data_IF_509277673761
#
_entry.id   IF_509277673761
#
_cell.length_a   1.000
_cell.length_b   1.000
_cell.length_c   1.000
_cell.angle_alpha   90.00
_cell.angle_beta   90.00
_cell.angle_gamma   90.00
#
_symmetry.space_group_name_H-M   'P 1'
#
loop_
_entity.id
_entity.type
_entity.pdbx_description
1 polymer ?
#
# COMPACT_ATOMS: atom_id res chain seq x y z
N UNK A 1 3.62 30.61 -4.51
CA UNK A 1 3.50 30.56 -5.92
C UNK A 1 4.00 29.04 -5.57
N UNK A 2 3.63 27.55 -6.11
CA UNK A 2 3.97 26.45 -6.24
C UNK A 2 5.08 26.81 -7.67
N UNK A 3 6.05 26.42 -7.37
CA UNK A 3 7.67 26.25 -8.90
C UNK A 3 6.40 25.28 -9.45
N UNK A 4 6.19 26.25 -10.92
CA UNK A 4 5.16 25.28 -12.08
C UNK A 4 6.16 24.43 -12.65
N UNK A 5 6.25 23.08 -12.10
CA UNK A 5 7.44 22.08 -12.73
C UNK A 5 7.74 20.88 -12.19
N UNK A 6 7.61 21.09 -11.04
CA UNK A 6 7.73 20.32 -9.42
C UNK A 6 7.08 19.04 -9.40
N UNK A 7 6.84 17.41 -9.67
CA UNK A 7 6.19 16.45 -9.41
C UNK A 7 5.47 16.45 -8.63
N UNK A 8 4.39 15.84 -7.59
CA UNK A 8 4.39 15.23 -6.85
C UNK A 8 4.96 14.13 -6.81
N UNK A 9 4.97 14.12 -5.13
CA UNK A 9 6.29 12.54 -4.80
C UNK A 9 4.96 11.80 -3.73
N UNK A 10 4.99 10.55 -3.83
CA UNK A 10 4.31 9.54 -3.46
C UNK A 10 5.58 8.32 -2.99
N UNK A 11 5.61 8.13 -1.32
CA UNK A 11 6.13 7.37 -0.92
C UNK A 11 5.41 6.16 -0.86
N UNK A 12 5.56 4.92 -1.18
CA UNK A 12 4.72 3.46 -1.23
C UNK A 12 5.94 2.68 -0.39
N UNK A 13 5.48 1.61 0.47
CA UNK A 13 5.61 0.82 0.89
C UNK A 13 5.68 -0.51 0.47
N UNK A 14 6.60 -1.43 0.59
CA UNK A 14 6.79 -2.44 -0.25
C UNK A 14 6.76 -2.76 -1.30
N UNK A 15 7.69 -1.64 -2.18
CA UNK A 15 7.59 -1.48 -3.27
C UNK A 15 8.64 -2.09 -4.27
N UNK A 16 9.22 -2.90 -3.86
CA UNK A 16 10.28 -3.80 -4.41
C UNK A 16 9.64 -4.69 -5.26
N UNK A 17 8.51 -5.25 -5.37
CA UNK A 17 7.82 -6.15 -6.22
C UNK A 17 5.94 -6.47 -5.79
N UNK A 18 5.26 -6.97 -6.37
CA UNK A 18 4.29 -7.63 -6.36
C UNK A 18 3.38 -6.60 -5.89
N UNK A 19 2.38 -6.12 -5.77
CA UNK A 19 1.37 -4.99 -5.50
C UNK A 19 1.88 -3.81 -5.44
N UNK A 20 2.91 -3.89 -4.50
CA UNK A 20 3.62 -2.04 -4.23
C UNK A 20 4.74 -1.99 -5.66
N UNK A 21 5.32 -2.67 -6.04
CA UNK A 21 5.96 -2.69 -7.09
C UNK A 21 4.81 -2.04 -8.76
N UNK A 22 3.86 -2.75 -8.22
CA UNK A 22 2.49 -2.15 -9.52
C UNK A 22 1.77 -0.78 -9.26
N UNK A 23 1.72 -0.41 -8.05
CA UNK A 23 1.37 0.75 -7.59
C UNK A 23 2.52 1.64 -8.01
N UNK A 24 3.51 1.60 -7.90
CA UNK A 24 4.82 2.58 -8.10
C UNK A 24 4.54 3.16 -9.06
N UNK A 25 4.57 2.05 -10.12
CA UNK A 25 4.72 1.74 -11.72
C UNK A 25 3.49 2.85 -12.34
N UNK A 26 2.45 2.28 -12.01
CA UNK A 26 0.75 3.56 -12.40
C UNK A 26 1.12 4.40 -12.08
N UNK A 27 1.98 4.87 -10.36
CA UNK A 27 1.89 6.35 -10.21
C UNK A 27 2.70 7.15 -10.89
N UNK A 28 4.13 6.89 -11.53
CA UNK A 28 4.92 6.96 -11.99
C UNK A 28 4.60 7.23 -13.69
N UNK A 29 3.62 6.71 -13.81
CA UNK A 29 2.84 6.40 -15.48
C UNK A 29 1.78 8.02 -15.15
N UNK A 30 1.77 8.12 -13.96
CA UNK A 30 0.47 9.14 -13.95
C UNK A 30 1.44 10.79 -13.33
N UNK A 31 2.35 11.17 -14.01
CA UNK A 31 3.69 11.81 -13.68
C UNK A 31 4.09 12.00 -12.32
N UNK A 32 3.71 11.30 -11.23
CA UNK A 32 4.69 11.44 -9.83
C UNK A 32 5.85 10.89 -10.25
N UNK A 33 6.76 11.10 -9.01
CA UNK A 33 8.38 11.03 -8.80
C UNK A 33 7.98 9.68 -7.23
N UNK A 34 8.59 8.56 -6.96
CA UNK A 34 8.64 7.99 -6.47
C UNK A 34 9.70 7.44 -5.10
N UNK A 35 9.22 7.69 -3.90
CA UNK A 35 10.08 7.44 -2.89
C UNK A 35 9.39 5.52 -2.51
N UNK A 36 10.51 4.91 -2.75
CA UNK A 36 9.97 3.49 -2.63
C UNK A 36 10.80 2.78 -1.71
N UNK A 37 9.91 2.60 -0.49
CA UNK A 37 10.65 1.61 0.70
C UNK A 37 10.29 0.08 0.33
N UNK A 38 11.44 -0.71 0.89
CA UNK A 38 11.03 -2.24 0.84
C UNK A 38 12.75 -2.82 2.10
N UNK A 39 12.27 -3.83 2.84
CA UNK A 39 13.36 -4.12 3.29
C UNK A 39 13.98 -5.12 2.64
N UNK A 40 13.64 -5.46 1.24
CA UNK A 40 14.86 -6.06 0.96
C UNK A 40 15.34 -5.01 -0.20
N UNK A 41 16.96 -4.68 0.33
CA UNK A 41 17.46 -4.36 -0.71
C UNK A 41 18.88 -4.66 -1.06
N UNK A 42 18.57 -4.72 -2.26
CA UNK A 42 20.01 -5.57 -3.44
C UNK A 42 20.82 -4.47 -4.00
N UNK A 43 21.52 -3.48 -3.93
CA UNK A 43 21.98 -2.62 -5.05
C UNK A 43 22.68 -3.16 -5.74
N UNK A 44 22.92 -4.29 -6.04
CA UNK A 44 24.21 -5.21 -7.15
C UNK A 44 22.73 -5.97 -8.04
N UNK A 45 21.44 -6.30 -7.56
CA UNK A 45 20.74 -6.85 -7.88
C UNK A 45 19.73 -5.45 -9.42
N UNK A 46 20.14 -5.56 -10.34
CA UNK A 46 19.58 -4.43 -11.04
C UNK A 46 18.35 -4.94 -11.62
N UNK A 47 18.12 -6.20 -11.91
CA UNK A 47 16.94 -7.52 -12.53
C UNK A 47 15.37 -7.53 -11.19
N UNK A 48 15.89 -7.28 -10.44
CA UNK A 48 14.59 -6.85 -9.09
C UNK A 48 14.74 -6.30 -7.78
N UNK A 49 14.01 -6.39 -7.07
CA UNK A 49 12.97 -5.79 -6.41
C UNK A 49 13.19 -4.29 -6.52
N UNK A 50 13.61 -3.18 -5.69
CA UNK A 50 13.37 -1.99 -5.75
C UNK A 50 14.63 -1.12 -6.72
N UNK A 51 15.02 -1.77 -7.42
CA UNK A 51 16.20 -1.47 -8.51
C UNK A 51 15.56 -1.59 -9.66
N UNK A 52 15.10 -2.90 -9.76
CA UNK A 52 14.38 -3.11 -11.24
C UNK A 52 12.96 -2.30 -11.00
N UNK A 53 12.45 -1.62 -10.08
CA UNK A 53 10.89 -0.76 -9.76
C UNK A 53 11.68 0.61 -10.30
N UNK A 54 12.80 1.05 -10.20
CA UNK A 54 13.41 2.12 -10.33
C UNK A 54 13.96 2.49 -11.77
N UNK A 55 14.49 1.34 -12.24
CA UNK A 55 14.72 1.32 -13.41
C UNK A 55 13.45 1.66 -14.67
N UNK A 56 12.47 0.76 -14.20
CA UNK A 56 11.02 1.08 -14.86
C UNK A 56 10.46 2.45 -14.82
N UNK A 57 10.61 2.66 -13.26
CA UNK A 57 10.17 4.31 -13.23
C UNK A 57 10.72 5.28 -13.90
N UNK A 58 11.86 5.11 -14.14
CA UNK A 58 12.68 6.11 -14.82
C UNK A 58 12.45 6.14 -16.33
N UNK A 59 11.88 4.95 -16.89
CA UNK A 59 11.58 4.60 -18.67
C UNK A 59 10.53 5.58 -18.77
N UNK A 60 9.29 5.43 -17.72
CA UNK A 60 8.04 6.62 -17.58
C UNK A 60 8.33 7.77 -17.37
N UNK A 61 10.10 8.54 -17.35
CA UNK A 61 10.26 9.16 -16.99
C UNK A 61 9.98 9.94 -15.04
N UNK A 62 9.89 9.24 -14.33
CA UNK A 62 9.61 9.59 -12.89
C UNK A 62 11.16 9.05 -12.50
N UNK A 63 11.47 10.08 -11.52
CA UNK A 63 12.28 9.63 -10.46
C UNK A 63 11.98 8.89 -9.12
N UNK A 64 13.04 7.93 -9.06
CA UNK A 64 12.63 7.36 -8.05
C UNK A 64 14.07 7.08 -6.89
N UNK A 65 13.39 7.04 -5.44
CA UNK A 65 14.54 6.60 -4.72
C UNK A 65 13.96 5.10 -4.11
N UNK A 66 15.05 4.86 -3.92
CA UNK A 66 14.97 3.55 -3.41
C UNK A 66 15.48 3.76 -1.65
N UNK A 67 14.60 2.98 -1.02
CA UNK A 67 14.72 3.37 0.68
C UNK A 67 14.92 2.05 1.13
N UNK A 68 15.90 1.34 1.82
CA UNK A 68 15.93 0.51 2.72
C UNK A 68 15.17 0.51 4.18
N UNK A 69 13.74 -0.02 4.06
CA UNK A 69 13.53 0.39 5.82
C UNK A 69 12.61 -0.75 6.49
N UNK A 70 12.63 -1.03 7.34
CA UNK A 70 11.60 -1.90 7.77
C UNK A 70 10.44 -1.12 8.58
N UNK A 71 9.49 -1.27 8.12
CA UNK A 71 8.32 -0.66 8.51
C UNK A 71 7.61 -1.05 9.96
N UNK A 72 7.99 -2.32 10.63
CA UNK A 72 7.73 -2.90 11.93
C UNK A 72 8.58 -2.39 12.81
N UNK A 73 10.14 -1.77 12.42
CA UNK A 73 10.97 -0.94 13.04
C UNK A 73 10.63 0.53 13.48
N UNK A 74 10.14 1.13 14.18
CA UNK A 74 9.75 2.98 14.39
C UNK A 74 11.17 3.58 14.07
N UNK A 75 12.39 2.84 14.31
CA UNK A 75 13.57 3.70 14.43
C UNK A 75 13.56 3.66 12.99
N UNK A 76 13.62 3.38 11.89
CA UNK A 76 13.56 2.80 10.62
C UNK A 76 13.20 4.33 10.07
N UNK A 77 11.45 4.98 10.27
CA UNK A 77 10.67 5.71 10.35
C UNK A 77 11.06 6.59 10.12
N UNK A 78 11.85 7.25 11.31
CA UNK A 78 12.35 8.56 10.64
C UNK A 78 13.53 8.52 10.18
N UNK A 79 14.48 7.60 9.58
CA UNK A 79 15.02 7.44 8.68
C UNK A 79 14.23 7.49 6.99
N UNK A 80 12.97 6.76 7.31
CA UNK A 80 12.61 6.71 5.72
C UNK A 80 11.90 7.98 5.34
N UNK A 81 11.19 8.53 6.16
CA UNK A 81 11.11 10.17 6.15
C UNK A 81 11.90 11.18 6.28
N UNK A 82 13.15 11.32 6.54
CA UNK A 82 14.57 12.07 6.42
C UNK A 82 15.05 11.66 4.77
N UNK A 83 15.46 10.69 4.44
CA UNK A 83 15.68 10.25 2.99
C UNK A 83 14.85 10.62 2.24
N UNK A 84 13.37 10.81 2.05
CA UNK A 84 12.39 11.35 0.93
C UNK A 84 12.36 12.95 1.24
N UNK A 85 12.40 13.50 2.76
CA UNK A 85 12.62 14.89 2.43
C UNK A 85 13.63 15.53 1.94
N UNK A 86 14.72 15.02 2.53
CA UNK A 86 15.99 14.99 1.78
C UNK A 86 16.47 15.39 0.19
N UNK A 87 15.36 14.40 -0.56
CA UNK A 87 15.39 13.98 -2.26
C UNK A 87 14.65 14.87 -2.34
N UNK A 88 13.15 15.09 -2.15
CA UNK A 88 12.35 15.73 -2.95
C UNK A 88 11.87 16.77 -2.31
N UNK A 89 12.05 16.97 -0.96
CA UNK A 89 11.21 18.18 -0.02
C UNK A 89 9.97 18.43 -0.26
N UNK A 90 9.55 17.18 -0.44
CA UNK A 90 7.90 17.02 -0.34
C UNK A 90 7.46 15.63 -0.05
N UNK A 91 5.92 15.15 0.73
CA UNK A 91 5.46 13.59 0.54
C UNK A 91 4.08 14.14 0.40
N UNK A 92 3.23 14.07 -1.13
CA UNK A 92 2.16 14.33 -1.17
C UNK A 92 1.09 13.12 -1.44
N UNK A 93 1.89 12.20 -1.83
CA UNK A 93 1.08 10.60 -1.13
C UNK A 93 1.71 10.06 -0.41
N UNK A 94 0.70 9.14 0.23
CA UNK A 94 1.50 7.94 0.95
C UNK A 94 0.53 6.68 0.58
N UNK A 95 0.89 5.77 0.16
CA UNK A 95 0.75 4.64 0.28
C UNK A 95 1.26 3.36 1.34
N UNK A 96 0.47 2.96 2.10
CA UNK A 96 0.42 2.35 3.44
C UNK A 96 0.39 0.56 2.41
N UNK A 97 1.31 -0.14 1.93
CA UNK A 97 1.09 -1.27 1.19
C UNK A 97 1.84 -2.06 1.64
N UNK A 98 3.03 -2.37 2.47
CA UNK A 98 3.72 -2.90 2.64
C UNK A 98 2.99 -4.02 3.52
N UNK A 99 3.02 -5.17 3.65
CA UNK A 99 2.39 -6.17 4.45
C UNK A 99 2.73 -7.47 4.31
N UNK A 100 2.81 -8.46 5.28
CA UNK A 100 2.97 -9.63 5.75
C UNK A 100 2.05 -10.99 5.66
N UNK A 101 1.97 -11.97 5.13
CA UNK A 101 1.19 -13.32 5.81
C UNK A 101 1.29 -14.20 6.72
N UNK A 102 1.32 -14.67 7.52
CA UNK A 102 1.57 -15.72 8.27
C UNK A 102 3.13 -16.64 7.25
N UNK A 103 3.95 -17.09 8.34
CA UNK A 103 5.08 -17.71 7.26
C UNK A 103 4.33 -19.25 6.94
N UNK A 104 4.08 -19.86 8.24
CA UNK A 104 3.31 -20.95 7.97
C UNK A 104 1.74 -20.90 8.38
N UNK A 105 0.70 -21.36 7.04
CA UNK A 105 -0.43 -21.17 7.58
C UNK A 105 -1.02 -22.57 8.41
N UNK A 106 -1.53 -21.92 9.82
CA UNK A 106 -2.21 -22.82 10.63
C UNK A 106 -3.82 -22.60 11.07
N UNK A 107 -4.32 -23.82 11.90
CA UNK A 107 -5.50 -23.63 11.96
C UNK A 107 -5.28 -22.63 13.21
N UNK A 108 -6.81 -21.74 13.10
CA UNK A 108 -7.37 -20.62 14.15
C UNK A 108 -6.88 -21.07 15.70
N UNK A 109 -6.84 -22.74 15.84
CA UNK A 109 -6.25 -23.21 17.45
C UNK A 109 -4.91 -23.21 17.62
N UNK A 110 -4.54 -23.01 16.21
CA UNK A 110 -2.64 -23.49 17.16
C UNK A 110 -1.78 -22.80 16.19
N UNK A 111 -2.33 -20.71 15.80
CA UNK A 111 -1.97 -20.13 15.85
C UNK A 111 -0.94 -19.77 16.81
N UNK A 112 0.49 -19.65 16.67
CA UNK A 112 1.40 -18.57 17.80
C UNK A 112 1.13 -17.23 18.04
N UNK A 113 1.62 -16.98 19.70
CA UNK A 113 2.02 -15.56 19.77
C UNK A 113 2.95 -14.75 18.61
N UNK A 114 4.23 -15.56 18.47
CA UNK A 114 4.94 -15.39 17.26
C UNK A 114 4.48 -14.73 15.84
N UNK A 115 3.84 -15.54 15.17
CA UNK A 115 3.44 -15.85 14.67
C UNK A 115 1.91 -14.00 14.33
N UNK A 116 1.40 -14.24 15.17
CA UNK A 116 0.30 -13.07 15.48
C UNK A 116 1.28 -11.70 15.85
N UNK A 117 2.17 -11.82 16.52
CA UNK A 117 3.28 -10.39 17.09
C UNK A 117 4.00 -9.91 15.95
N UNK A 118 4.76 -10.95 14.81
CA UNK A 118 5.21 -10.12 13.96
C UNK A 118 4.21 -9.79 12.36
N UNK A 119 2.61 -10.41 12.32
CA UNK A 119 1.70 -10.39 11.69
C UNK A 119 1.25 -8.93 11.68
N UNK A 120 0.71 -8.47 12.90
CA UNK A 120 0.57 -7.26 13.40
C UNK A 120 1.41 -6.46 13.51
N UNK A 121 2.80 -6.94 13.89
CA UNK A 121 4.09 -5.94 14.37
C UNK A 121 3.84 -5.41 12.60
N UNK A 122 3.69 -5.73 11.59
CA UNK A 122 4.38 -4.95 10.24
C UNK A 122 3.12 -4.57 9.88
N UNK A 123 1.69 -5.48 9.91
CA UNK A 123 1.01 -5.12 8.95
C UNK A 123 -0.30 -3.63 9.45
N UNK A 124 -0.02 -3.49 10.89
CA UNK A 124 -0.58 -2.65 11.97
C UNK A 124 0.21 -1.40 12.62
N UNK A 125 0.83 -2.11 13.55
CA UNK A 125 1.66 -1.09 14.31
C UNK A 125 2.84 -0.40 13.52
N UNK A 126 3.53 -1.11 12.70
CA UNK A 126 4.11 -0.30 11.62
C UNK A 126 3.60 0.64 10.71
N UNK A 127 2.42 0.41 10.00
CA UNK A 127 1.85 1.22 9.77
C UNK A 127 0.85 2.22 10.28
N UNK A 128 0.56 2.07 10.88
CA UNK A 128 -0.09 2.75 12.25
C UNK A 128 1.17 4.24 12.40
N UNK A 129 2.08 3.93 13.08
CA UNK A 129 3.03 4.71 13.50
C UNK A 129 3.90 5.61 12.50
N UNK A 130 4.16 5.01 11.08
CA UNK A 130 4.90 5.53 9.98
C UNK A 130 3.87 6.30 9.21
N UNK A 131 2.24 5.94 9.49
CA UNK A 131 1.42 7.03 8.53
C UNK A 131 0.93 8.44 9.76
N UNK A 132 0.98 7.95 11.11
CA UNK A 132 1.69 9.02 11.78
C UNK A 132 2.19 10.28 12.02
N UNK A 133 3.62 9.75 11.69
CA UNK A 133 4.93 10.18 11.10
C UNK A 133 4.55 11.01 10.25
N UNK A 134 4.10 10.08 8.79
CA UNK A 134 4.18 11.25 7.38
C UNK A 134 2.77 11.99 7.44
N UNK A 135 1.76 11.84 8.28
CA UNK A 135 0.80 12.55 8.16
C UNK A 135 0.61 13.70 9.05
N UNK A 136 1.34 14.07 9.98
CA UNK A 136 2.45 14.99 10.54
C UNK A 136 3.28 15.87 10.10
N UNK A 137 3.97 15.34 9.18
CA UNK A 137 4.62 16.07 8.08
C UNK A 137 4.22 16.70 6.87
N UNK A 138 3.14 15.85 6.41
CA UNK A 138 1.78 16.75 5.49
C UNK A 138 1.30 17.77 6.08
N UNK A 139 0.56 17.73 7.28
CA UNK A 139 0.20 18.98 8.01
C UNK A 139 1.00 19.82 7.95
N UNK A 140 2.13 19.69 8.07
CA UNK A 140 3.66 21.16 8.17
C UNK A 140 3.58 21.37 6.76
N UNK A 141 3.88 21.00 5.80
CA UNK A 141 3.78 21.28 4.50
C UNK A 141 2.59 21.98 4.18
N UNK A 142 1.20 22.06 4.98
CA UNK A 142 0.21 22.73 4.00
C UNK A 142 0.53 23.90 4.62
N UNK A 143 1.57 24.44 5.97
CA UNK A 143 2.01 25.65 6.54
C UNK A 143 2.58 26.79 5.11
N UNK A 144 3.27 25.69 4.62
CA UNK A 144 4.43 26.74 3.34
C UNK A 144 3.71 26.28 2.08
N UNK A 145 3.05 25.28 1.53
CA UNK A 145 2.14 24.70 0.46
C UNK A 145 0.76 24.54 0.75
N UNK A 146 -0.30 25.97 0.96
CA UNK A 146 -1.74 25.63 1.48
C UNK A 146 -2.21 24.78 0.35
N UNK A 147 -2.22 24.96 -0.72
CA UNK A 147 -2.71 24.33 -2.11
C UNK A 147 -1.92 23.22 -2.02
N UNK A 148 -1.08 22.69 -1.38
CA UNK A 148 -0.81 21.23 -1.90
C UNK A 148 -1.82 20.17 -1.53
N UNK A 149 -1.93 18.78 -2.73
CA UNK A 149 -3.09 18.08 -2.36
C UNK A 149 -2.52 16.71 -1.49
N UNK A 150 -2.55 16.70 -0.37
CA UNK A 150 -2.28 15.31 0.29
C UNK A 150 -3.25 14.30 0.21
N UNK A 151 -2.83 12.89 0.22
CA UNK A 151 -3.63 11.72 0.05
C UNK A 151 -2.94 10.69 1.15
N UNK A 152 -3.70 9.58 1.64
CA UNK A 152 -2.87 8.45 2.51
C UNK A 152 -3.64 7.89 1.83
N UNK A 153 -3.42 6.46 1.34
CA UNK A 153 -4.05 5.35 1.39
C UNK A 153 -3.45 4.13 1.37
N UNK A 154 -4.05 3.32 2.11
CA UNK A 154 -4.09 2.17 2.58
C UNK A 154 -4.42 0.78 1.92
N UNK A 155 -3.38 -0.17 1.45
CA UNK A 155 -4.08 -1.06 0.61
C UNK A 155 -4.05 -2.64 1.87
N UNK A 156 -5.52 -2.77 2.14
CA UNK A 156 -5.83 -3.93 3.01
C UNK A 156 -5.80 -5.26 2.71
N UNK A 157 -7.40 -5.99 2.38
CA UNK A 157 -7.73 -6.99 1.68
C UNK A 157 -9.26 -6.90 1.74
N UNK A 158 -9.75 -7.65 0.67
CA UNK A 158 -11.18 -8.62 1.15
C UNK A 158 -11.06 -9.25 2.54
N UNK A 159 -10.18 -9.95 3.28
CA UNK A 159 -9.77 -10.86 4.01
C UNK A 159 -10.09 -9.40 5.43
N UNK A 160 -10.19 -8.42 5.19
CA UNK A 160 -10.84 -7.35 6.42
C UNK A 160 -12.26 -7.48 6.69
N UNK A 161 -12.78 -8.24 5.69
CA UNK A 161 -14.32 -8.91 5.99
C UNK A 161 -14.88 -10.07 5.33
N UNK A 162 -13.93 -10.70 4.75
CA UNK A 162 -14.21 -12.64 4.48
C UNK A 162 -13.42 -13.09 4.96
N UNK A 163 -13.90 -13.77 6.58
CA UNK A 163 -12.79 -15.03 7.33
C UNK A 163 -11.56 -15.69 6.27
N UNK A 164 -10.97 -16.11 7.09
CA UNK A 164 -10.09 -17.04 6.49
C UNK A 164 -9.58 -18.01 8.15
N UNK A 165 -9.47 -19.02 8.15
CA UNK A 165 -9.37 -19.82 9.76
C UNK A 165 -8.00 -20.10 9.85
N UNK A 166 -7.49 -20.24 7.97
CA UNK A 166 -6.33 -20.47 8.25
C UNK A 166 -5.18 -19.44 8.19
N UNK A 167 -5.79 -18.15 8.49
CA UNK A 167 -4.51 -17.11 8.29
C UNK A 167 -5.40 -15.87 9.42
N UNK A 168 -6.14 -15.90 10.37
CA UNK A 168 -6.24 -15.65 11.12
C UNK A 168 -5.72 -14.13 11.87
N UNK A 169 -4.71 -14.17 12.11
CA UNK A 169 -3.74 -12.94 12.32
C UNK A 169 -3.78 -12.53 11.32
N UNK A 170 -3.53 -12.79 10.08
CA UNK A 170 -3.64 -11.69 9.27
C UNK A 170 -5.47 -11.32 8.55
N UNK A 171 -6.23 -11.78 8.85
CA UNK A 171 -7.71 -11.11 8.63
C UNK A 171 -8.10 -10.50 9.90
N UNK A 172 -7.23 -10.28 11.26
CA UNK A 172 -7.46 -9.63 12.33
C UNK A 172 -6.76 -8.24 11.90
N UNK A 173 -5.14 -8.30 11.32
CA UNK A 173 -4.57 -7.00 10.81
C UNK A 173 -5.15 -6.35 9.99
N UNK A 174 -5.68 -6.92 8.78
CA UNK A 174 -6.39 -6.12 8.07
C UNK A 174 -7.85 -5.58 8.26
N UNK A 175 -8.92 -6.20 9.17
CA UNK A 175 -9.71 -5.49 9.81
C UNK A 175 -9.27 -4.73 10.87
N UNK A 176 -8.22 -4.50 11.61
CA UNK A 176 -7.77 -3.20 12.34
C UNK A 176 -7.25 -2.46 11.46
N UNK A 177 -6.63 -2.65 10.25
CA UNK A 177 -6.24 -1.44 8.93
C UNK A 177 -7.25 -0.94 8.57
N UNK A 178 -8.61 -1.80 8.75
CA UNK A 178 -10.05 -0.56 7.95
C UNK A 178 -10.70 0.20 9.15
N UNK A 179 -10.18 0.30 10.28
CA UNK A 179 -10.70 0.80 11.43
C UNK A 179 -9.74 2.12 11.21
N UNK A 180 -8.37 1.91 11.28
CA UNK A 180 -7.18 2.66 11.51
C UNK A 180 -7.54 3.92 10.30
N UNK A 181 -7.87 3.32 9.16
CA UNK A 181 -8.66 4.06 7.84
C UNK A 181 -9.29 5.31 8.02
N UNK A 182 -10.07 5.06 8.79
CA UNK A 182 -11.38 5.70 9.45
C UNK A 182 -10.93 6.92 10.22
N UNK A 183 -9.80 6.13 11.72
CA UNK A 183 -9.59 7.13 12.73
C UNK A 183 -8.88 8.28 11.84
N UNK A 184 -8.07 7.67 10.89
CA UNK A 184 -7.01 8.87 10.05
C UNK A 184 -7.52 9.52 9.48
N UNK A 185 -9.32 9.03 8.84
CA UNK A 185 -9.81 9.72 7.52
C UNK A 185 -10.87 11.12 8.64
N UNK A 186 -11.64 10.95 9.59
CA UNK A 186 -11.76 11.46 10.65
C UNK A 186 -10.91 12.60 11.20
N UNK A 187 -9.50 12.36 11.88
CA UNK A 187 -8.71 13.18 12.40
C UNK A 187 -8.13 14.10 11.68
N UNK A 188 -7.96 13.95 9.84
CA UNK A 188 -7.15 14.18 9.18
C UNK A 188 -7.94 15.10 7.98
N UNK A 189 -9.42 15.20 8.21
CA UNK A 189 -10.46 15.94 7.63
C UNK A 189 -10.36 17.38 7.87
N UNK A 190 -9.85 17.63 8.76
CA UNK A 190 -9.98 19.08 9.06
C UNK A 190 -8.77 20.14 8.26
N UNK A 191 -8.16 19.22 8.20
CA UNK A 191 -6.42 19.84 7.41
C UNK A 191 -6.66 19.22 5.89
N UNK A 192 -8.16 18.67 5.24
CA UNK A 192 -8.16 18.67 4.15
C UNK A 192 -7.01 17.16 3.35
N UNK A 193 -6.65 16.50 4.23
CA UNK A 193 -5.83 15.25 4.00
C UNK A 193 -6.94 14.05 3.71
N UNK A 194 -6.91 13.15 2.74
CA UNK A 194 -7.82 12.28 1.92
C UNK A 194 -7.68 11.23 2.38
N UNK A 195 -8.03 10.21 3.19
CA UNK A 195 -7.23 9.03 3.69
C UNK A 195 -8.65 7.80 3.35
N UNK A 196 -8.26 7.07 2.57
CA UNK A 196 -8.44 5.99 1.11
C UNK A 196 -8.12 4.63 1.94
N UNK A 197 -9.02 3.51 1.78
CA UNK A 197 -9.06 2.20 1.43
C UNK A 197 -9.07 1.33 0.29
N UNK A 198 -8.10 0.34 -0.10
CA UNK A 198 -8.49 -0.47 -1.29
C UNK A 198 -7.84 -1.96 -0.58
N UNK A 199 -8.74 -2.82 -0.68
CA UNK A 199 -9.20 -3.90 -0.70
C UNK A 199 -8.97 -4.95 -1.77
N UNK A 200 -7.56 -5.20 -1.73
CA UNK A 200 -7.52 -6.30 -2.91
C UNK A 200 -8.11 -7.82 -2.94
N UNK A 201 -8.60 -8.54 -4.12
CA UNK A 201 -9.25 -9.66 -3.69
C UNK A 201 -7.13 -10.38 -4.33
N UNK A 202 -8.10 -11.42 -4.95
CA UNK A 202 -7.19 -12.60 -5.57
C UNK A 202 -5.86 -12.06 -6.40
N UNK A 203 -4.72 -11.79 -6.34
CA UNK A 203 -3.74 -10.56 -6.84
C UNK A 203 -2.85 -11.94 -7.30
N UNK A 204 -2.19 -11.91 -8.72
CA UNK A 204 -1.11 -12.56 -9.07
C UNK A 204 0.40 -12.01 -8.57
N UNK A 205 0.97 -12.29 -7.61
CA UNK A 205 1.97 -11.96 -7.20
C UNK A 205 2.97 -13.36 -6.41
N UNK A 206 4.44 -13.09 -6.44
CA UNK A 206 5.24 -14.11 -5.19
C UNK A 206 4.23 -14.60 -4.49
N UNK A 207 3.83 -13.79 -3.32
CA UNK A 207 2.79 -13.72 -2.25
C UNK A 207 1.65 -15.25 -2.48
N UNK A 208 1.15 -15.23 -3.91
CA UNK A 208 0.16 -16.26 -4.25
C UNK A 208 0.87 -17.12 -5.29
N UNK A 209 1.87 -17.72 -5.53
CA UNK A 209 2.45 -18.45 -6.49
C UNK A 209 2.47 -19.67 -5.27
N UNK A 210 2.88 -20.00 -4.44
CA UNK A 210 2.65 -21.44 -3.95
C UNK A 210 1.27 -21.72 -3.90
N UNK A 211 0.01 -20.87 -3.85
CA UNK A 211 -1.29 -21.33 -3.99
C UNK A 211 -2.02 -21.28 -5.32
N UNK A 212 -1.57 -21.22 -6.01
CA UNK A 212 -1.31 -20.92 -7.87
C UNK A 212 -2.41 -21.72 -8.37
N UNK A 213 -2.26 -23.20 -8.26
CA UNK A 213 -3.13 -23.87 -8.67
C UNK A 213 -4.72 -23.82 -8.59
N UNK A 214 -4.33 -24.27 -7.02
CA UNK A 214 -5.96 -23.81 -6.15
C UNK A 214 -6.49 -22.88 -6.45
N UNK A 215 -5.85 -21.69 -6.75
CA UNK A 215 -7.39 -20.55 -6.77
C UNK A 215 -7.36 -20.37 -8.93
N UNK A 216 -6.84 -21.20 -9.27
CA UNK A 216 -6.63 -21.23 -10.97
C UNK A 216 -8.28 -21.87 -10.74
N UNK A 217 -8.49 -23.10 -10.10
CA UNK A 217 -9.84 -23.47 -10.11
C UNK A 217 -10.50 -22.91 -9.64
N UNK A 218 -10.52 -22.57 -8.49
CA UNK A 218 -11.65 -21.81 -7.96
C UNK A 218 -12.33 -20.29 -7.95
N UNK A 219 -10.90 -19.77 -9.22
CA UNK A 219 -11.48 -18.55 -10.20
C UNK A 219 -12.43 -19.36 -11.56
N UNK A 220 -11.78 -20.63 -12.11
CA UNK A 220 -12.87 -21.41 -13.39
C UNK A 220 -14.02 -21.77 -12.48
N UNK A 221 -14.48 -21.94 -11.15
CA UNK A 221 -15.42 -22.75 -10.75
C UNK A 221 -15.98 -21.56 -10.34
N UNK A 222 -15.87 -19.80 -10.44
CA UNK A 222 -16.84 -18.86 -10.58
C UNK A 222 -16.86 -18.27 -8.93
N UNK A 223 -15.32 -18.43 -7.89
CA UNK A 223 -15.27 -17.29 -6.93
C UNK A 223 -15.31 -16.39 -7.09
N UNK A 224 -14.26 -15.70 -7.98
CA UNK A 224 -14.04 -14.12 -9.01
C UNK A 224 -15.50 -14.02 -9.92
N UNK A 225 -16.02 -13.54 -9.77
CA UNK A 225 -17.10 -12.70 -11.06
C UNK A 225 -16.31 -12.44 -12.43
N UNK A 226 -15.44 -11.43 -12.10
CA UNK A 226 -15.03 -11.43 -13.42
C UNK A 226 -14.03 -12.69 -14.48
N UNK A 227 -13.85 -13.75 -13.08
CA UNK A 227 -13.51 -15.08 -13.92
C UNK A 227 -11.47 -15.13 -14.27
N UNK A 228 -10.84 -14.32 -13.42
CA UNK A 228 -9.77 -14.18 -13.82
C UNK A 228 -8.82 -13.87 -12.64
N UNK A 229 -7.41 -13.73 -12.66
CA UNK A 229 -7.07 -13.40 -11.29
C UNK A 229 -7.00 -11.65 -11.57
N UNK A 230 -6.47 -11.05 -10.90
CA UNK A 230 -6.09 -9.86 -9.98
C UNK A 230 -4.95 -9.66 -10.82
N UNK A 231 -4.24 -8.03 -11.26
CA UNK A 231 -2.90 -7.99 -11.74
C UNK A 231 -2.58 -6.90 -10.84
N UNK A 232 -1.31 -6.62 -10.12
CA UNK A 232 -0.83 -5.48 -9.36
C UNK A 232 -1.03 -4.34 -10.17
N UNK A 233 -0.94 -3.94 -11.61
CA UNK A 233 -1.54 -2.65 -12.34
C UNK A 233 -3.14 -2.44 -11.76
N UNK A 234 -4.07 -3.57 -11.97
CA UNK A 234 -5.33 -3.15 -11.37
C UNK A 234 -5.97 -2.54 -9.96
N UNK A 235 -4.48 -2.84 -8.54
CA UNK A 235 -4.53 -2.25 -7.74
C UNK A 235 -3.82 -0.39 -8.10
N UNK A 236 -2.75 -0.66 -9.03
CA UNK A 236 -2.05 0.71 -9.18
C UNK A 236 -2.72 1.51 -9.89
N UNK A 237 -3.84 0.93 -10.51
CA UNK A 237 -4.89 2.22 -11.35
C UNK A 237 -5.94 2.61 -10.03
N UNK A 238 -6.30 2.25 -9.51
CA UNK A 238 -7.04 2.26 -8.42
C UNK A 238 -6.39 3.29 -7.52
N UNK A 239 -5.29 3.30 -6.99
CA UNK A 239 -4.76 3.70 -6.45
C UNK A 239 -4.19 5.06 -7.10
N UNK A 240 -3.61 5.07 -8.10
CA UNK A 240 -3.46 5.89 -9.15
C UNK A 240 -4.37 6.72 -9.40
N UNK A 241 -5.52 6.95 -9.46
CA UNK A 241 -7.16 7.25 -9.76
C UNK A 241 -7.21 8.23 -8.27
N UNK A 242 -7.05 7.70 -7.00
CA UNK A 242 -7.24 8.09 -5.53
C UNK A 242 -6.39 8.98 -5.43
N UNK A 243 -4.86 8.91 -5.94
CA UNK A 243 -4.02 9.57 -5.71
C UNK A 243 -3.89 11.31 -6.46
N UNK A 244 -4.50 11.11 -7.72
CA UNK A 244 -4.79 12.03 -8.87
C UNK A 244 -6.04 12.94 -8.42
N UNK A 245 -6.93 12.83 -7.15
CA UNK A 245 -7.79 13.15 -6.19
C UNK A 245 -9.13 13.25 -7.13
N UNK A 246 -9.25 12.42 -8.26
CA UNK A 246 -10.90 12.43 -8.39
C UNK A 246 -12.12 11.82 -7.77
N UNK A 247 -11.28 11.81 -6.31
CA UNK A 247 -12.63 11.47 -5.53
C UNK A 247 -12.65 12.34 -4.21
N UNK A 248 -12.44 13.66 -4.67
CA UNK A 248 -12.02 14.83 -3.45
C UNK A 248 -13.04 14.54 -2.20
N UNK A 249 -14.64 14.66 -3.06
CA UNK A 249 -14.89 14.35 -1.54
C UNK A 249 -15.77 13.01 -1.10
N UNK A 250 -14.43 12.08 -0.67
CA UNK A 250 -14.77 10.46 -0.32
C UNK A 250 -13.66 10.42 0.43
N UNK A 251 -13.23 11.31 1.67
CA UNK A 251 -12.09 10.69 2.47
C UNK A 251 -12.97 9.21 3.22
N UNK A 252 -12.46 8.36 4.39
CA UNK A 252 -13.19 7.18 4.00
C UNK A 252 -13.33 5.74 3.45
N UNK A 253 -13.25 6.41 1.83
CA UNK A 253 -14.43 5.58 1.30
C UNK A 253 -12.91 4.23 0.67
N UNK A 254 -14.03 3.07 1.06
CA UNK A 254 -13.12 1.60 0.71
C UNK A 254 -13.75 1.49 -0.72
N UNK A 255 -12.24 1.11 -1.63
CA UNK A 255 -12.56 0.22 -2.95
C UNK A 255 -12.03 -0.48 -2.97
N UNK A 256 -12.64 -1.30 -3.09
CA UNK A 256 -12.96 -3.31 -3.56
C UNK A 256 -12.32 -3.35 -5.18
N UNK A 257 -11.14 -3.99 -5.24
CA UNK A 257 -10.07 -4.25 -6.20
C UNK A 257 -10.16 -5.78 -6.21
N UNK A 258 -11.24 -6.42 -6.10
CA UNK A 258 -11.55 -7.76 -6.26
C UNK A 258 -12.19 -9.04 -6.88
N UNK A 259 -12.33 -8.28 -8.51
CA UNK A 259 -13.29 -8.79 -9.37
C UNK A 259 -14.56 -9.45 -9.14
N UNK A 260 -15.07 -8.65 -8.04
CA UNK A 260 -16.44 -8.72 -7.36
C UNK A 260 -16.51 -10.29 -6.40
N UNK A 261 -15.46 -10.53 -5.88
CA UNK A 261 -15.44 -11.58 -5.07
C UNK A 261 -15.84 -11.27 -3.32
N UNK A 262 -16.02 -10.30 -3.13
CA UNK A 262 -16.74 -9.73 -2.16
C UNK A 262 -18.59 -9.60 -2.06
N UNK A 263 -18.73 -9.65 -3.12
CA UNK A 263 -20.28 -9.43 -3.65
C UNK A 263 -21.07 -11.01 -3.28
N UNK A 264 -21.70 -10.99 -2.17
CA UNK A 264 -22.80 -12.06 -1.74
C UNK A 264 -23.97 -12.72 -2.78
N UNK A 265 -23.92 -13.63 -3.15
CA UNK A 265 -24.75 -14.54 -4.50
C UNK A 265 -26.10 -15.50 -3.55
N UNK A 266 -26.87 -15.54 -4.05
CA UNK A 266 -28.15 -16.56 -3.53
C UNK A 266 -27.62 -17.62 -4.42
#
# INVERSE_FOLDING_TARGET
MAKTGEKPVALVTGAGRGIGRGIALELAKEGFDIAGCDIIFEPEDKKSGLFEAQQRARQLGAEFLPIKGDIASLDDHEKILQDVLKKFDRIDILVNNAGVAPKIRMDLLEATPESFDRVLGVNLRGTFFLTQKVAGEMIRQLKSRPDARHAIIFISSVSAAISSTVRAEYCISKAALSMTVKLFADRLAEFGINVYEIRPGIIQTDMTAAVREKYDKLIAEGLILQRRWGFPADVGKAVAALAKGYFPYSTGLVLEVSGGMNIQRL
#
